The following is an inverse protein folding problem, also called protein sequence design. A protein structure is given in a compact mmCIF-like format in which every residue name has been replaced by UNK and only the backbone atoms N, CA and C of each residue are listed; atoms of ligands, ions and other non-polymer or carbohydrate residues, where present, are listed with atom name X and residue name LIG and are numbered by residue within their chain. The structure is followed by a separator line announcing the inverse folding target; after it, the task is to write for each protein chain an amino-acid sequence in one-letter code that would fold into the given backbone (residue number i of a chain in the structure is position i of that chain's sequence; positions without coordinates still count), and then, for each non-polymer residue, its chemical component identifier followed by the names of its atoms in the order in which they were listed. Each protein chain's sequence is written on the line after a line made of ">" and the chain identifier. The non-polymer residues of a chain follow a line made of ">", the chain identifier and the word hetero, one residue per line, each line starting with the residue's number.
data_IF_247536309326
#
_entry.id   IF_247536309326
#
_cell.length_a   1.000
_cell.length_b   1.000
_cell.length_c   1.000
_cell.angle_alpha   90.00
_cell.angle_beta   90.00
_cell.angle_gamma   90.00
#
_symmetry.space_group_name_H-M   'P 1'
#
loop_
_entity.id
_entity.type
_entity.pdbx_description
1 polymer ?
#
# COMPACT_ATOMS: atom_id res chain seq x y z
N UNK A 1 1.92 4.70 -15.20
CA UNK A 1 2.74 5.45 -16.04
C UNK A 1 3.90 5.71 -15.62
N UNK A 2 5.42 5.36 -16.31
CA UNK A 2 6.31 5.75 -15.21
C UNK A 2 7.49 6.72 -16.04
N UNK A 3 7.98 7.78 -15.33
CA UNK A 3 8.71 8.56 -15.62
C UNK A 3 10.25 7.98 -15.45
N UNK A 4 10.70 7.85 -16.69
CA UNK A 4 12.86 7.70 -16.60
C UNK A 4 12.62 6.27 -15.84
N UNK A 5 12.23 5.41 -16.21
CA UNK A 5 12.52 3.79 -15.42
C UNK A 5 12.54 3.95 -13.88
N UNK A 6 12.43 5.38 -13.26
CA UNK A 6 12.23 5.80 -11.81
C UNK A 6 10.86 6.06 -10.80
N UNK A 7 9.98 6.92 -11.88
CA UNK A 7 9.45 6.94 -10.80
C UNK A 7 7.57 6.36 -11.48
N UNK A 8 7.33 5.91 -11.01
CA UNK A 8 5.45 5.59 -11.29
C UNK A 8 4.02 6.62 -10.50
N UNK A 9 3.60 6.86 -11.17
CA UNK A 9 2.20 7.73 -11.24
C UNK A 9 1.40 6.83 -12.08
N UNK A 10 0.22 7.17 -11.44
CA UNK A 10 -1.93 6.83 -12.04
C UNK A 10 -2.05 8.27 -12.63
N UNK A 11 -2.99 7.65 -14.21
CA UNK A 11 -3.30 8.61 -15.06
C UNK A 11 -4.96 7.99 -14.73
N UNK A 12 -6.09 8.70 -13.76
CA UNK A 12 -7.55 8.35 -14.43
C UNK A 12 -7.82 8.85 -14.90
N UNK A 13 -8.44 8.21 -16.15
CA UNK A 13 -9.19 9.42 -16.93
C UNK A 13 -11.03 8.65 -16.79
N UNK A 14 -11.99 10.01 -16.52
CA UNK A 14 -13.40 10.02 -15.83
C UNK A 14 -14.06 10.74 -17.45
N UNK A 15 -14.75 9.85 -18.71
CA UNK A 15 -15.19 9.86 -19.38
C UNK A 15 -16.45 10.84 -18.86
N UNK A 16 -17.30 10.06 -18.43
CA UNK A 16 -18.65 10.90 -18.32
C UNK A 16 -18.25 12.18 -17.67
N UNK A 17 -17.09 12.89 -16.96
CA UNK A 17 -16.76 14.03 -16.34
C UNK A 17 -15.71 14.88 -17.42
N UNK A 18 -15.62 14.20 -18.43
CA UNK A 18 -14.51 14.99 -18.99
C UNK A 18 -13.31 15.38 -18.61
N UNK A 19 -12.89 14.57 -17.60
CA UNK A 19 -11.72 14.82 -16.75
C UNK A 19 -10.30 13.72 -16.93
N UNK A 20 -9.17 14.27 -16.26
CA UNK A 20 -8.06 13.28 -16.46
C UNK A 20 -7.36 13.65 -15.38
N UNK A 21 -6.82 12.93 -14.42
CA UNK A 21 -6.37 13.04 -12.78
C UNK A 21 -4.78 12.59 -13.09
N UNK A 22 -3.85 13.30 -12.56
CA UNK A 22 -2.39 12.39 -12.12
C UNK A 22 -2.75 12.40 -10.62
N UNK A 23 -2.16 10.97 -10.71
CA UNK A 23 -2.25 10.52 -8.76
C UNK A 23 -1.21 10.05 -9.06
N UNK A 24 -0.07 11.22 -8.02
CA UNK A 24 0.96 11.00 -7.66
C UNK A 24 1.14 11.26 -6.02
N UNK A 25 1.97 9.73 -5.38
CA UNK A 25 2.29 9.60 -4.10
C UNK A 25 3.75 10.59 -4.10
N UNK A 26 4.42 11.15 -4.90
CA UNK A 26 5.52 11.90 -4.62
C UNK A 26 5.66 13.03 -5.88
N UNK A 27 4.74 13.70 -5.44
CA UNK A 27 4.87 15.14 -6.11
C UNK A 27 6.31 15.90 -5.91
N UNK A 28 6.61 16.37 -7.44
CA UNK A 28 7.26 17.54 -7.33
C UNK A 28 7.02 18.67 -8.02
N UNK A 29 7.43 20.14 -8.03
CA UNK A 29 7.34 21.03 -8.69
C UNK A 29 7.64 20.41 -9.91
N UNK A 30 9.02 20.51 -9.99
CA UNK A 30 9.64 20.22 -11.12
C UNK A 30 9.15 19.15 -12.41
N UNK A 31 8.79 18.03 -11.60
CA UNK A 31 8.29 16.77 -12.47
C UNK A 31 6.61 17.18 -12.44
N UNK A 32 6.10 17.86 -11.71
CA UNK A 32 4.46 17.62 -11.90
C UNK A 32 4.30 18.21 -12.84
N UNK A 33 4.74 18.92 -13.74
CA UNK A 33 4.65 19.81 -15.51
C UNK A 33 4.73 18.87 -16.24
N UNK A 34 5.81 18.40 -16.35
CA UNK A 34 6.22 17.09 -16.89
C UNK A 34 5.29 16.05 -17.22
N UNK A 35 5.23 15.47 -15.68
CA UNK A 35 3.37 14.09 -16.02
C UNK A 35 2.43 14.87 -16.44
N UNK A 36 1.89 16.14 -15.91
CA UNK A 36 0.67 16.93 -16.69
C UNK A 36 0.76 16.11 -18.42
N UNK A 37 2.52 17.10 -18.88
CA UNK A 37 2.34 16.94 -20.27
C UNK A 37 1.98 15.45 -20.75
N UNK A 38 2.28 14.26 -20.09
CA UNK A 38 2.53 13.50 -20.22
C UNK A 38 1.26 12.68 -20.27
N UNK A 39 0.33 13.25 -19.19
CA UNK A 39 -0.81 12.51 -19.70
C UNK A 39 -2.05 13.04 -20.51
N UNK A 40 -1.39 14.83 -20.91
CA UNK A 40 -2.17 15.24 -22.32
C UNK A 40 -1.43 14.64 -23.29
N UNK A 41 -0.17 14.01 -23.77
CA UNK A 41 -0.19 13.18 -24.44
C UNK A 41 -0.48 11.91 -24.89
N UNK A 42 -1.05 11.27 -23.34
CA UNK A 42 -1.79 9.81 -23.76
C UNK A 42 -3.03 10.31 -24.38
N UNK A 43 -3.56 11.35 -23.97
CA UNK A 43 -5.52 12.21 -24.26
C UNK A 43 -5.09 11.82 -25.73
N UNK A 44 -4.17 12.74 -26.15
CA UNK A 44 -4.37 13.09 -27.42
C UNK A 44 -3.82 12.15 -28.49
N UNK A 45 -3.08 10.66 -27.52
CA UNK A 45 -3.20 9.56 -28.36
C UNK A 45 -4.53 8.68 -28.39
N UNK A 46 -5.31 8.94 -27.28
CA UNK A 46 -6.89 8.04 -27.65
C UNK A 46 -7.42 8.64 -28.39
N UNK A 47 -7.53 9.89 -29.00
CA UNK A 47 -8.15 10.63 -29.77
C UNK A 47 -7.76 9.89 -31.01
N UNK A 48 -6.66 10.05 -31.43
CA UNK A 48 -6.35 8.98 -32.70
C UNK A 48 -6.47 7.51 -32.98
N UNK A 49 -6.39 7.16 -31.36
CA UNK A 49 -6.36 5.47 -31.62
C UNK A 49 -7.94 5.06 -31.80
N UNK A 50 -8.73 6.03 -31.52
CA UNK A 50 -10.41 5.48 -30.74
C UNK A 50 -11.09 6.49 -32.61
N UNK A 51 -10.42 7.04 -33.21
CA UNK A 51 -11.21 8.08 -34.34
C UNK A 51 -11.45 7.20 -35.24
N UNK A 52 -10.38 6.01 -35.44
CA UNK A 52 -10.19 5.02 -36.32
C UNK A 52 -11.97 3.68 -36.28
N UNK A 53 -11.92 3.84 -35.11
CA UNK A 53 -12.55 2.63 -34.27
C UNK A 53 -14.20 2.65 -33.59
N UNK A 54 -14.40 4.33 -33.36
CA UNK A 54 -15.14 5.14 -32.75
C UNK A 54 -15.97 6.18 -32.83
N UNK A 55 -17.46 6.39 -33.65
CA UNK A 55 -17.48 7.88 -33.40
C UNK A 55 -17.64 8.40 -32.35
N UNK A 56 -16.97 8.70 -31.34
CA UNK A 56 -17.06 9.40 -30.09
C UNK A 56 -17.79 10.98 -30.68
N UNK A 57 -18.31 11.37 -29.43
CA UNK A 57 -19.17 13.12 -29.50
C UNK A 57 -18.06 13.83 -28.91
N UNK A 58 -16.91 13.28 -28.15
CA UNK A 58 -15.76 14.53 -27.41
C UNK A 58 -14.18 14.02 -27.97
N UNK A 59 -13.41 14.72 -27.61
CA UNK A 59 -12.21 14.69 -27.90
C UNK A 59 -11.61 14.42 -26.30
N UNK A 60 -11.06 13.68 -26.24
CA UNK A 60 -9.76 12.88 -24.80
C UNK A 60 -8.86 14.11 -24.77
N UNK A 61 -8.26 15.46 -25.69
CA UNK A 61 -7.61 15.85 -25.63
C UNK A 61 -8.18 17.29 -25.56
N UNK A 62 -9.48 17.38 -25.24
CA UNK A 62 -9.80 18.28 -24.65
C UNK A 62 -10.41 18.23 -23.02
N UNK A 63 -10.15 16.88 -22.59
CA UNK A 63 -10.52 16.66 -20.98
C UNK A 63 -9.49 17.88 -19.95
N UNK A 64 -10.15 18.12 -19.02
CA UNK A 64 -9.52 18.97 -17.61
C UNK A 64 -8.58 17.77 -17.10
N UNK A 65 -7.26 18.40 -17.45
CA UNK A 65 -5.89 17.46 -16.87
C UNK A 65 -5.34 18.22 -15.51
N UNK A 66 -5.80 17.45 -14.26
CA UNK A 66 -5.35 18.05 -13.23
C UNK A 66 -4.24 17.13 -12.17
N UNK A 67 -3.66 17.64 -11.44
CA UNK A 67 -3.09 16.67 -10.15
C UNK A 67 -3.77 16.70 -9.22
N UNK A 68 -4.37 15.15 -8.62
CA UNK A 68 -5.23 14.94 -7.85
C UNK A 68 -4.73 15.13 -6.02
N UNK A 69 -5.03 15.87 -5.21
CA UNK A 69 -4.43 16.61 -4.12
C UNK A 69 -4.48 16.15 -2.98
N UNK A 70 -5.67 15.00 -3.40
CA UNK A 70 -5.72 14.07 -2.03
C UNK A 70 -5.34 12.86 -2.46
N UNK A 71 -4.13 12.68 -3.46
CA UNK A 71 -3.33 11.29 -3.82
C UNK A 71 -2.31 10.92 -2.10
N UNK A 72 -2.35 9.90 -1.43
CA UNK A 72 -2.10 9.63 -0.16
C UNK A 72 -0.12 9.72 -1.14
N UNK A 73 0.34 10.63 0.17
CA UNK A 73 1.72 10.68 -0.67
C UNK A 73 2.75 9.81 0.54
N UNK A 74 3.96 9.01 -0.32
CA UNK A 74 4.47 8.08 0.37
C UNK A 74 5.79 9.00 1.15
N UNK A 75 6.22 8.45 2.31
CA UNK A 75 6.83 8.72 3.33
C UNK A 75 8.81 8.61 2.62
N UNK A 76 8.85 8.04 1.42
CA UNK A 76 9.85 7.89 1.19
C UNK A 76 9.89 7.61 -0.29
N UNK A 77 11.37 7.80 -0.99
CA UNK A 77 11.38 7.99 -2.60
C UNK A 77 11.23 6.22 -3.69
N UNK A 78 11.21 5.75 -2.91
CA UNK A 78 11.31 4.33 -3.92
C UNK A 78 9.65 3.56 -3.22
N UNK A 79 8.30 3.58 -2.48
CA UNK A 79 7.23 3.10 -2.52
C UNK A 79 6.21 3.49 -3.69
N UNK A 80 6.65 4.43 -4.78
CA UNK A 80 5.44 4.74 -6.05
C UNK A 80 4.83 3.37 -6.19
N UNK A 81 5.36 2.35 -6.87
CA UNK A 81 4.75 1.41 -7.28
C UNK A 81 3.69 0.65 -6.32
N UNK A 82 4.38 0.97 -5.08
CA UNK A 82 3.55 0.39 -3.85
C UNK A 82 1.92 0.76 -3.72
N UNK A 83 2.18 2.66 -4.08
CA UNK A 83 0.78 3.68 -3.66
C UNK A 83 0.20 3.30 -5.23
N UNK A 84 0.47 3.37 -6.45
CA UNK A 84 0.00 3.04 -7.81
C UNK A 84 -0.40 1.71 -7.57
N UNK A 85 -0.05 0.55 -7.01
CA UNK A 85 -1.10 -0.37 -7.24
C UNK A 85 -1.93 -0.43 -6.37
N UNK A 86 -1.92 -0.02 -4.87
CA UNK A 86 -3.06 0.16 -4.15
C UNK A 86 -4.07 0.86 -4.32
N UNK A 87 -3.83 2.08 -5.45
CA UNK A 87 -4.60 3.47 -5.87
C UNK A 87 -5.84 2.60 -7.10
N UNK A 88 -4.67 1.91 -8.16
CA UNK A 88 -5.22 0.69 -9.18
C UNK A 88 -6.71 -0.19 -8.23
N UNK A 89 -6.06 -0.91 -7.76
CA UNK A 89 -6.72 -1.64 -7.21
C UNK A 89 -7.91 -1.41 -6.03
N UNK A 90 -8.15 -0.57 -5.34
CA UNK A 90 -9.16 -0.13 -4.61
C UNK A 90 -9.67 1.33 -5.47
N UNK A 91 -9.24 1.73 -6.75
CA UNK A 91 -10.54 2.97 -7.37
C UNK A 91 -10.66 4.49 -6.33
N UNK A 92 -9.87 4.00 -5.14
CA UNK A 92 -10.06 5.14 -4.16
C UNK A 92 -8.39 5.29 -3.20
N UNK A 93 -8.66 6.26 -2.40
CA UNK A 93 -7.90 6.46 -1.24
C UNK A 93 -7.60 5.71 0.04
N UNK A 94 -9.19 5.34 0.30
CA UNK A 94 -9.66 5.02 1.21
C UNK A 94 -8.35 3.85 2.08
N UNK A 95 -7.88 2.86 1.40
CA UNK A 95 -6.98 1.86 2.05
C UNK A 95 -5.68 2.43 2.55
N UNK A 96 -5.73 4.04 2.47
CA UNK A 96 -4.33 4.60 3.36
C UNK A 96 -4.63 5.34 4.35
N UNK A 97 -4.16 5.04 5.65
CA UNK A 97 -3.66 5.59 6.84
C UNK A 97 -2.32 5.91 7.34
N UNK A 98 -2.03 7.41 6.82
CA UNK A 98 -0.70 7.56 7.34
C UNK A 98 -0.30 7.32 8.65
N UNK A 99 -0.93 7.07 9.61
CA UNK A 99 -0.63 6.99 11.19
C UNK A 99 -0.19 5.93 11.19
N UNK A 100 -0.63 4.63 10.37
CA UNK A 100 -0.54 3.26 10.39
C UNK A 100 0.20 2.79 9.09
N UNK A 101 0.28 4.00 8.48
CA UNK A 101 0.99 3.36 7.31
C UNK A 101 2.37 2.29 7.22
N UNK A 102 2.35 1.02 6.69
CA UNK A 102 3.90 0.63 6.71
C UNK A 102 4.18 -0.10 5.78
N UNK A 103 5.36 0.55 5.10
CA UNK A 103 5.89 0.01 3.82
C UNK A 103 6.01 -1.41 3.56
N UNK A 104 6.58 -2.21 4.44
CA UNK A 104 6.73 -3.13 4.20
C UNK A 104 5.72 -4.42 4.37
N UNK A 105 4.44 -4.12 5.40
CA UNK A 105 3.36 -4.86 5.07
C UNK A 105 2.68 -5.11 3.78
N UNK A 106 2.45 -3.48 3.30
CA UNK A 106 1.89 -3.23 1.68
C UNK A 106 2.72 -3.74 0.67
N UNK A 107 4.03 -3.76 1.17
CA UNK A 107 4.86 -4.72 -0.22
C UNK A 107 4.73 -6.54 0.02
N UNK A 108 5.09 -7.06 0.92
CA UNK A 108 4.78 -8.30 0.83
C UNK A 108 3.43 -8.73 1.19
N UNK A 109 2.14 -7.71 1.34
CA UNK A 109 0.80 -8.15 0.94
C UNK A 109 0.92 -8.03 -0.60
N UNK A 110 1.60 -6.94 -1.10
CA UNK A 110 1.24 -6.96 -3.10
C UNK A 110 1.93 -8.42 -3.21
N UNK A 111 3.09 -8.88 -3.03
CA UNK A 111 3.93 -9.63 -3.41
C UNK A 111 3.39 -11.52 -2.96
N UNK A 112 2.82 -11.09 -2.03
CA UNK A 112 1.80 -12.26 -1.17
C UNK A 112 0.55 -12.35 -2.57
N UNK A 113 -0.05 -11.75 -3.16
CA UNK A 113 -0.86 -11.47 -3.17
C UNK A 113 -0.60 -11.72 -5.10
N UNK A 114 0.22 -11.99 -5.10
CA UNK A 114 0.96 -11.54 -6.99
C UNK A 114 1.31 -12.91 -7.12
N UNK A 115 2.44 -13.64 -5.80
CA UNK A 115 2.66 -15.03 -5.59
C UNK A 115 1.27 -16.11 -5.98
N UNK A 116 -0.02 -15.63 -5.46
CA UNK A 116 -0.89 -16.44 -4.51
C UNK A 116 -2.03 -15.95 -5.73
N UNK A 117 -1.66 -15.62 -6.90
CA UNK A 117 -2.51 -14.93 -8.17
C UNK A 117 -3.03 -16.21 -8.78
N UNK A 118 -4.34 -16.10 -9.10
CA UNK A 118 -4.68 -17.60 -9.90
C UNK A 118 -4.21 -17.97 -11.74
N UNK A 119 -3.76 -16.86 -12.19
CA UNK A 119 -2.75 -16.21 -13.68
C UNK A 119 -1.30 -16.45 -13.05
N UNK A 120 -0.62 -16.40 -11.72
CA UNK A 120 0.80 -17.18 -11.83
C UNK A 120 1.11 -18.55 -12.30
N UNK A 121 1.76 -18.33 -13.39
CA UNK A 121 1.54 -19.78 -14.39
C UNK A 121 3.14 -20.16 -13.91
N UNK A 122 3.85 -19.57 -12.95
CA UNK A 122 5.23 -19.74 -12.69
C UNK A 122 4.73 -20.69 -11.10
N UNK A 123 3.70 -20.49 -10.61
CA UNK A 123 3.35 -21.50 -9.55
C UNK A 123 2.56 -22.65 -10.10
N UNK A 124 1.70 -22.90 -10.78
CA UNK A 124 1.17 -23.67 -11.60
C UNK A 124 2.34 -24.89 -12.07
N UNK A 125 2.92 -24.40 -12.44
CA UNK A 125 4.51 -25.22 -13.60
C UNK A 125 5.10 -25.67 -12.00
N UNK A 126 5.45 -24.81 -10.75
CA UNK A 126 6.25 -25.54 -9.73
C UNK A 126 4.98 -26.40 -9.09
N UNK A 127 3.52 -26.49 -9.17
CA UNK A 127 2.86 -27.36 -8.66
C UNK A 127 2.57 -28.71 -9.49
N UNK A 128 2.81 -28.59 -10.82
CA UNK A 128 2.69 -30.18 -11.53
C UNK A 128 3.98 -30.46 -12.18
N UNK A 129 5.23 -29.57 -11.42
CA UNK A 129 6.06 -30.37 -11.61
C UNK A 129 6.42 -32.04 -10.63
N UNK A 130 6.80 -32.96 -11.56
CA UNK A 130 7.04 -34.01 -10.76
C UNK A 130 8.15 -33.28 -10.00
N UNK A 131 8.22 -33.81 -8.19
CA UNK A 131 9.31 -32.99 -7.73
C UNK A 131 10.30 -34.75 -7.54
N UNK A 132 11.37 -34.80 -8.48
CA UNK A 132 12.18 -35.97 -8.05
C UNK A 132 13.17 -35.29 -6.94
N UNK A 133 12.81 -35.81 -6.12
CA UNK A 133 13.35 -36.02 -4.16
C UNK A 133 12.78 -34.92 -3.48
N UNK A 134 12.16 -35.66 -2.70
CA UNK A 134 11.44 -34.76 -2.01
C UNK A 134 11.24 -33.27 -1.36
N UNK A 135 10.19 -32.52 -1.78
CA UNK A 135 10.49 -30.98 -1.61
C UNK A 135 10.08 -30.79 0.23
N UNK A 136 10.90 -30.53 1.00
CA UNK A 136 10.48 -29.88 1.85
C UNK A 136 10.04 -28.22 1.80
N UNK A 137 8.65 -28.22 0.79
CA UNK A 137 8.16 -27.12 1.06
C UNK A 137 7.29 -27.16 2.48
N UNK A 138 7.56 -26.75 3.84
CA UNK A 138 6.54 -26.29 4.51
C UNK A 138 5.46 -25.28 4.16
N UNK A 139 4.44 -25.93 4.22
CA UNK A 139 3.27 -25.23 3.76
C UNK A 139 3.68 -24.69 5.35
N UNK A 140 3.43 -22.98 4.99
CA UNK A 140 3.33 -22.21 6.24
C UNK A 140 2.01 -21.82 5.72
N UNK A 141 1.14 -22.73 6.23
CA UNK A 141 -0.46 -21.90 6.49
C UNK A 141 -0.05 -20.89 7.29
N UNK A 142 -1.08 -19.85 7.09
CA UNK A 142 -1.23 -18.32 7.83
C UNK A 142 -1.42 -18.61 9.42
N UNK A 143 -0.30 -19.02 10.19
CA UNK A 143 -0.67 -18.97 11.59
C UNK A 143 -1.16 -17.64 11.56
N UNK A 144 -1.92 -16.98 11.95
CA UNK A 144 -2.48 -15.91 12.61
C UNK A 144 -1.88 -15.51 13.74
N UNK A 145 -0.68 -14.66 13.88
CA UNK A 145 -0.16 -13.99 15.15
C UNK A 145 -0.50 -14.21 16.02
N UNK A 146 -0.26 -15.38 17.18
CA UNK A 146 -0.62 -15.29 18.25
C UNK A 146 -0.18 -14.84 18.79
N UNK A 147 0.00 -13.49 19.35
CA UNK A 147 0.53 -12.53 20.58
C UNK A 147 -0.95 -12.50 20.96
N UNK A 148 -1.21 -13.70 22.03
CA UNK A 148 -2.46 -13.81 22.73
C UNK A 148 -1.43 -13.90 24.03
N UNK A 149 -0.84 -12.57 24.88
CA UNK A 149 -0.29 -12.56 26.46
C UNK A 149 -1.08 -13.39 27.39
N UNK A 150 -0.62 -14.13 28.25
CA UNK A 150 -1.20 -15.07 28.96
C UNK A 150 -2.26 -14.09 29.89
N UNK A 151 -1.92 -12.73 30.36
CA UNK A 151 -3.47 -12.04 30.87
C UNK A 151 -4.41 -12.22 29.54
N UNK A 152 -4.61 -12.14 28.80
CA UNK A 152 -5.43 -12.56 27.25
C UNK A 152 -6.23 -13.73 27.72
N UNK A 153 -5.35 -14.95 27.99
CA UNK A 153 -6.15 -16.12 27.95
C UNK A 153 -6.67 -16.54 29.15
N UNK A 154 -6.21 -15.66 30.00
CA UNK A 154 -7.00 -16.16 31.29
C UNK A 154 -8.54 -15.15 31.03
N UNK A 155 -8.37 -13.78 30.59
CA UNK A 155 -9.56 -13.45 30.51
C UNK A 155 -10.85 -14.35 29.35
N UNK A 156 -10.49 -14.91 28.81
CA UNK A 156 -11.18 -15.33 27.71
C UNK A 156 -11.82 -16.94 28.06
N UNK A 157 -10.91 -17.21 29.33
CA UNK A 157 -11.51 -18.90 29.34
C UNK A 157 -12.20 -18.20 30.77
N UNK A 158 -12.44 -17.04 31.24
CA UNK A 158 -13.48 -16.66 32.10
C UNK A 158 -15.05 -16.32 31.29
N UNK A 159 -14.85 -15.49 30.25
CA UNK A 159 -16.22 -14.92 29.54
C UNK A 159 -16.42 -16.36 29.05
N UNK A 160 -15.67 -17.28 28.31
CA UNK A 160 -16.86 -18.89 28.14
C UNK A 160 -16.72 -19.86 29.33
N UNK A 161 -16.57 -19.61 30.38
CA UNK A 161 -17.09 -19.81 31.88
C UNK A 161 -18.68 -19.03 31.92
N UNK A 162 -19.06 -18.66 31.74
CA UNK A 162 -20.01 -17.43 32.35
C UNK A 162 -20.44 -16.83 33.26
N UNK A 163 -19.28 -16.04 34.08
CA UNK A 163 -19.03 -16.04 35.26
C UNK A 163 -18.49 -14.28 34.66
N UNK A 164 -20.09 -13.48 35.08
CA UNK A 164 -19.84 -12.35 33.85
C UNK A 164 -18.93 -11.37 34.31
N UNK A 165 -17.80 -11.09 33.28
CA UNK A 165 -17.12 -10.08 33.61
C UNK A 165 -17.70 -8.31 33.29
N UNK A 166 -17.62 -7.64 34.10
CA UNK A 166 -18.39 -6.39 34.44
C UNK A 166 -18.22 -5.04 33.44
N UNK A 167 -19.05 -4.22 33.44
CA UNK A 167 -18.36 -3.36 32.17
C UNK A 167 -17.20 -2.40 32.77
N UNK A 168 -17.17 -2.25 33.41
CA UNK A 168 -16.01 -1.44 33.77
C UNK A 168 -14.56 -2.18 33.65
N UNK A 169 -14.30 -3.36 33.43
CA UNK A 169 -13.40 -4.56 32.69
C UNK A 169 -13.11 -4.24 31.82
N UNK A 170 -14.29 -4.00 30.85
CA UNK A 170 -14.04 -4.08 29.20
C UNK A 170 -13.41 -2.47 28.81
N UNK A 171 -14.17 -2.01 29.77
CA UNK A 171 -13.24 -0.54 29.49
C UNK A 171 -11.87 -0.24 29.90
N UNK A 172 -11.32 -0.68 30.52
CA UNK A 172 -9.32 -1.21 30.88
C UNK A 172 -9.16 -1.69 29.37
N UNK A 173 -9.30 -2.37 28.62
CA UNK A 173 -9.22 -2.89 27.10
C UNK A 173 -8.64 -2.03 26.14
N UNK A 174 -9.47 -0.90 26.01
CA UNK A 174 -9.30 -0.03 25.32
C UNK A 174 -8.31 1.28 26.12
N UNK A 175 -7.98 1.10 26.88
CA UNK A 175 -7.43 1.95 27.66
C UNK A 175 -5.69 1.69 27.97
N UNK A 176 -5.41 0.04 27.57
CA UNK A 176 -4.31 -0.10 28.23
C UNK A 176 -3.36 -0.61 26.36
N UNK A 177 -3.69 0.03 25.49
CA UNK A 177 -3.16 -0.08 24.19
C UNK A 177 -1.79 1.08 24.21
N UNK A 178 -1.78 1.81 25.47
CA UNK A 178 -0.20 2.95 25.30
C UNK A 178 0.55 1.29 25.89
N UNK A 179 1.73 1.33 24.92
CA UNK A 179 2.80 0.12 24.80
C UNK A 179 4.21 1.74 25.37
N UNK A 180 4.34 1.86 26.53
CA UNK A 180 5.45 2.51 27.18
C UNK A 180 6.79 2.13 26.53
N UNK A 181 7.50 3.38 26.41
CA UNK A 181 8.96 3.67 26.59
C UNK A 181 9.45 2.88 27.13
N UNK A 182 10.45 1.78 26.15
CA UNK A 182 11.64 1.13 27.12
C UNK A 182 12.45 0.79 25.90
N UNK A 183 13.64 1.98 25.30
CA UNK A 183 15.02 2.18 25.27
C UNK A 183 16.23 1.87 26.58
N UNK A 184 16.03 0.56 26.92
CA UNK A 184 17.58 0.88 27.62
C UNK A 184 18.46 1.99 27.28
N UNK A 185 18.75 2.48 28.31
CA UNK A 185 20.27 3.00 28.37
C UNK A 185 21.26 1.66 28.88
N UNK A 186 22.37 1.99 27.70
CA UNK A 186 23.46 1.35 28.17
C UNK A 186 24.69 2.98 28.60
N UNK A 187 25.56 2.91 29.72
CA UNK A 187 26.09 3.88 29.59
C UNK A 187 27.25 3.93 28.80
N UNK A 188 28.19 4.56 28.51
CA UNK A 188 29.20 5.68 29.23
C UNK A 188 30.29 5.56 29.20
N UNK A 189 31.18 6.43 29.51
CA UNK A 189 31.31 7.99 29.30
C UNK A 189 32.88 7.72 28.63
N UNK A 190 32.82 9.29 28.30
CA UNK A 190 33.60 9.84 27.51
C UNK A 190 34.39 11.18 27.43
N UNK A 191 34.92 11.95 28.90
CA UNK A 191 35.26 13.16 29.67
C UNK A 191 35.97 13.41 28.01
N UNK A 192 35.74 15.46 28.18
CA UNK A 192 36.85 16.49 28.32
C UNK A 192 37.03 16.90 26.61
N UNK A 193 37.53 17.96 26.06
CA UNK A 193 37.93 19.03 26.66
C UNK A 193 37.30 20.32 26.12
N UNK A 194 36.82 21.19 26.91
CA UNK A 194 36.62 22.57 26.83
C UNK A 194 38.34 23.94 26.02
N UNK A 195 38.18 23.94 24.92
CA UNK A 195 38.66 25.14 25.40
C UNK A 195 38.04 26.44 23.83
N UNK A 196 38.05 27.56 23.88
CA UNK A 196 38.47 28.95 23.95
C UNK A 196 37.91 28.56 22.32
#
# INVERSE_FOLDING_TARGET
>A
MNEGSVHWFLLVINVSMKKAEVWDSFPTDEHNEQRMMSAKRVLAFLDRYFSEILALNFEFKSFLVEAYVECPKQPNSFDCGVFLINNCVHGSITWFDQSNYNSEYHRMKIALDLANHHRNQMLKELLETPVRGKPRFIAVSPKTPQIQSDKQRGLLKKYKKGKGTTQSEIANYSKGLNIGKNYRRRGGPGKGDNEK
#
